data_IF_692606791630
#
_entry.id   IF_692606791630
#
_cell.length_a   1.000
_cell.length_b   1.000
_cell.length_c   1.000
_cell.angle_alpha   90.00
_cell.angle_beta   90.00
_cell.angle_gamma   90.00
#
_symmetry.space_group_name_H-M   'P 1'
#
loop_
_entity.id
_entity.type
_entity.pdbx_description
1 polymer ?
2 non-polymer ?
3 non-polymer ?
4 non-polymer ?
5 non-polymer ?
6 non-polymer ?
7 water ?
#
# COMPACT_ATOMS: atom_id res chain seq x y z
N UNK A 3 4.99 16.68 17.03
CA UNK A 3 3.63 16.14 17.19
C UNK A 3 2.68 16.60 16.08
N UNK A 4 3.11 16.40 14.86
CA UNK A 4 2.52 16.94 13.67
C UNK A 4 2.31 15.78 12.65
N UNK A 5 1.22 15.86 11.89
CA UNK A 5 0.89 14.90 10.83
C UNK A 5 1.11 15.61 9.50
N UNK A 6 1.90 14.99 8.62
CA UNK A 6 2.06 15.45 7.27
C UNK A 6 1.02 14.91 6.31
N UNK A 7 0.74 15.67 5.26
CA UNK A 7 -0.17 15.20 4.21
C UNK A 7 0.43 15.64 2.85
N UNK A 8 0.47 14.69 1.92
CA UNK A 8 0.87 14.98 0.54
C UNK A 8 -0.27 14.64 -0.41
N UNK A 9 -0.57 15.57 -1.31
CA UNK A 9 -1.57 15.40 -2.38
C UNK A 9 -1.18 16.38 -3.48
N UNK A 10 -1.25 15.93 -4.71
CA UNK A 10 -1.00 16.79 -5.85
C UNK A 10 -1.94 16.40 -6.97
N UNK A 11 -2.81 17.40 -7.37
CA UNK A 11 -3.84 17.37 -8.54
C UNK A 11 -3.19 16.77 -9.81
N UNK A 12 -1.86 16.87 -10.02
CA UNK A 12 -1.23 16.36 -11.22
C UNK A 12 -1.34 14.82 -11.30
N UNK A 13 -1.45 14.12 -10.15
CA UNK A 13 -1.62 12.66 -10.20
C UNK A 13 -2.95 12.21 -10.79
N UNK A 14 -3.88 13.16 -11.01
CA UNK A 14 -5.13 12.86 -11.71
C UNK A 14 -4.93 12.67 -13.21
N UNK A 15 -3.79 13.08 -13.77
CA UNK A 15 -3.68 13.10 -15.24
C UNK A 15 -3.58 11.69 -15.88
N UNK A 16 -3.04 10.70 -15.16
CA UNK A 16 -3.05 9.30 -15.59
C UNK A 16 -4.50 8.86 -15.74
N UNK A 17 -4.83 8.34 -16.92
CA UNK A 17 -6.24 8.01 -17.19
C UNK A 17 -6.31 6.91 -18.23
N UNK A 18 -7.50 6.35 -18.37
CA UNK A 18 -7.78 5.25 -19.26
C UNK A 18 -8.54 5.82 -20.44
N UNK A 19 -7.84 5.99 -21.58
CA UNK A 19 -8.46 6.70 -22.70
C UNK A 19 -9.52 5.88 -23.42
N UNK A 20 -9.55 4.57 -23.16
CA UNK A 20 -10.45 3.64 -23.85
C UNK A 20 -11.67 3.30 -23.02
N UNK A 21 -11.55 3.43 -21.72
CA UNK A 21 -12.61 3.09 -20.80
C UNK A 21 -12.58 4.10 -19.65
N UNK A 22 -13.30 5.20 -19.83
CA UNK A 22 -13.25 6.27 -18.84
C UNK A 22 -13.90 5.94 -17.52
N UNK A 23 -14.60 4.80 -17.46
CA UNK A 23 -15.20 4.29 -16.25
C UNK A 23 -14.37 3.21 -15.54
N UNK A 24 -13.17 2.93 -16.01
CA UNK A 24 -12.29 1.99 -15.31
C UNK A 24 -12.20 2.42 -13.83
N UNK A 25 -12.32 1.48 -12.87
CA UNK A 25 -12.39 1.86 -11.45
C UNK A 25 -11.17 2.62 -10.89
N UNK A 26 -9.98 2.51 -11.49
CA UNK A 26 -8.84 3.26 -10.98
C UNK A 26 -8.91 4.68 -11.54
N UNK A 27 -9.84 5.45 -11.00
CA UNK A 27 -10.19 6.75 -11.57
C UNK A 27 -9.34 7.87 -11.05
N UNK A 28 -9.13 8.89 -11.88
CA UNK A 28 -8.51 10.13 -11.37
C UNK A 28 -9.11 10.69 -10.11
N UNK A 29 -10.43 10.70 -10.05
CA UNK A 29 -11.08 11.34 -8.97
C UNK A 29 -11.05 10.50 -7.67
N UNK A 30 -10.41 9.32 -7.68
CA UNK A 30 -10.12 8.68 -6.39
C UNK A 30 -9.38 9.62 -5.44
N UNK A 31 -8.33 10.27 -5.96
CA UNK A 31 -7.50 11.08 -5.08
C UNK A 31 -8.14 12.42 -4.76
N UNK A 32 -8.83 13.02 -5.72
CA UNK A 32 -9.49 14.30 -5.45
C UNK A 32 -10.65 14.15 -4.48
N UNK A 33 -11.41 13.05 -4.60
CA UNK A 33 -12.49 12.81 -3.63
C UNK A 33 -11.93 12.65 -2.23
N UNK A 34 -10.85 11.89 -2.08
CA UNK A 34 -10.26 11.72 -0.74
C UNK A 34 -9.77 13.07 -0.19
N UNK A 35 -9.08 13.84 -1.03
CA UNK A 35 -8.58 15.18 -0.67
C UNK A 35 -9.76 16.09 -0.19
N UNK A 36 -10.83 16.12 -1.00
CA UNK A 36 -11.97 16.92 -0.66
C UNK A 36 -12.61 16.54 0.66
N UNK A 37 -12.70 15.23 0.91
CA UNK A 37 -13.30 14.80 2.16
C UNK A 37 -12.46 15.23 3.39
N UNK A 38 -11.11 15.26 3.18
CA UNK A 38 -10.22 15.77 4.24
C UNK A 38 -10.51 17.25 4.52
N UNK A 39 -10.81 18.02 3.47
CA UNK A 39 -11.20 19.42 3.68
C UNK A 39 -12.54 19.53 4.36
N UNK A 40 -13.52 18.76 3.91
CA UNK A 40 -14.83 18.80 4.52
C UNK A 40 -14.87 18.50 6.02
N UNK A 41 -14.07 17.51 6.41
CA UNK A 41 -13.93 17.10 7.80
C UNK A 41 -12.93 17.95 8.59
N UNK A 42 -12.36 18.99 7.98
CA UNK A 42 -11.48 19.94 8.64
C UNK A 42 -10.19 19.28 9.13
N UNK A 43 -9.78 18.23 8.45
CA UNK A 43 -8.50 17.56 8.70
C UNK A 43 -7.33 18.20 7.97
N UNK A 44 -7.59 18.72 6.77
CA UNK A 44 -6.52 19.23 5.94
C UNK A 44 -5.78 20.43 6.58
N UNK A 45 -6.51 21.31 7.28
CA UNK A 45 -5.92 22.47 7.93
C UNK A 45 -5.16 22.09 9.20
N UNK A 46 -5.36 20.88 9.68
CA UNK A 46 -4.64 20.35 10.87
C UNK A 46 -3.31 19.68 10.53
N UNK A 47 -3.06 19.47 9.24
CA UNK A 47 -1.91 18.76 8.80
C UNK A 47 -0.87 19.75 8.26
N UNK A 48 0.40 19.31 8.25
CA UNK A 48 1.50 19.99 7.58
C UNK A 48 1.60 19.49 6.15
N UNK A 49 1.40 20.37 5.17
CA UNK A 49 1.46 19.99 3.78
C UNK A 49 2.87 19.73 3.34
N UNK A 50 3.10 18.52 2.86
CA UNK A 50 4.38 18.11 2.30
C UNK A 50 4.27 18.16 0.75
N UNK A 51 5.22 18.76 0.01
CA UNK A 51 5.10 18.85 -1.43
C UNK A 51 5.35 17.52 -2.08
N UNK A 52 4.66 17.31 -3.19
CA UNK A 52 5.01 16.23 -4.11
C UNK A 52 6.31 16.55 -4.84
N UNK A 53 7.02 15.52 -5.29
CA UNK A 53 8.12 15.70 -6.22
C UNK A 53 8.18 14.46 -7.10
N UNK A 54 8.91 14.57 -8.19
CA UNK A 54 9.22 13.41 -9.00
C UNK A 54 10.27 12.55 -8.30
N UNK A 55 10.06 11.25 -8.23
CA UNK A 55 11.15 10.31 -8.02
C UNK A 55 12.14 10.47 -9.16
N UNK A 56 13.42 10.29 -8.85
CA UNK A 56 14.43 10.21 -9.89
C UNK A 56 14.55 8.78 -10.44
N UNK A 57 15.15 8.63 -11.64
CA UNK A 57 15.33 7.28 -12.15
C UNK A 57 16.28 6.46 -11.27
N UNK A 58 17.29 7.10 -10.69
CA UNK A 58 18.19 6.40 -9.81
C UNK A 58 17.38 5.90 -8.59
N UNK A 59 16.45 6.68 -8.03
CA UNK A 59 15.58 6.21 -6.95
C UNK A 59 14.74 5.04 -7.41
N UNK A 60 14.18 5.07 -8.61
CA UNK A 60 13.41 3.94 -9.12
C UNK A 60 14.24 2.67 -9.12
N UNK A 61 15.53 2.82 -9.46
CA UNK A 61 16.46 1.69 -9.49
C UNK A 61 16.77 1.07 -8.13
N UNK A 62 16.32 1.69 -7.02
CA UNK A 62 16.40 0.98 -5.77
C UNK A 62 15.67 -0.36 -5.80
N UNK A 63 14.58 -0.43 -6.57
CA UNK A 63 13.75 -1.65 -6.61
C UNK A 63 13.55 -2.16 -8.02
N UNK A 64 13.74 -1.36 -9.10
CA UNK A 64 13.30 -1.74 -10.45
C UNK A 64 14.47 -1.85 -11.41
N UNK A 65 14.36 -2.73 -12.41
CA UNK A 65 15.40 -2.87 -13.41
C UNK A 65 15.46 -1.66 -14.29
N UNK A 66 16.63 -1.45 -14.86
CA UNK A 66 16.79 -0.34 -15.79
C UNK A 66 15.90 -0.55 -17.00
N UNK A 67 15.73 -1.79 -17.45
CA UNK A 67 14.84 -2.03 -18.60
C UNK A 67 13.40 -1.66 -18.32
N UNK A 68 12.87 -2.06 -17.15
CA UNK A 68 11.51 -1.72 -16.78
C UNK A 68 11.32 -0.21 -16.71
N UNK A 69 12.25 0.47 -16.03
CA UNK A 69 12.14 1.92 -15.94
C UNK A 69 12.10 2.56 -17.34
N UNK A 70 13.00 2.07 -18.19
CA UNK A 70 13.14 2.57 -19.55
C UNK A 70 11.85 2.40 -20.38
N UNK A 71 11.22 1.25 -20.22
CA UNK A 71 10.03 0.87 -21.00
C UNK A 71 8.88 1.79 -20.51
N UNK A 72 8.67 1.92 -19.19
CA UNK A 72 7.58 2.81 -18.77
C UNK A 72 7.85 4.27 -19.20
N UNK A 73 9.10 4.72 -19.07
CA UNK A 73 9.46 6.07 -19.51
C UNK A 73 9.17 6.30 -20.99
N UNK A 74 9.35 5.26 -21.80
CA UNK A 74 9.12 5.39 -23.25
C UNK A 74 7.65 5.61 -23.55
N UNK A 75 6.73 5.30 -22.63
CA UNK A 75 5.33 5.51 -22.94
C UNK A 75 4.90 6.99 -23.00
N UNK A 76 5.71 7.91 -22.47
CA UNK A 76 5.31 9.33 -22.43
C UNK A 76 5.08 9.91 -23.81
N UNK A 77 5.75 9.32 -24.81
CA UNK A 77 5.74 9.87 -26.16
C UNK A 77 4.89 9.04 -27.15
N UNK A 78 4.19 8.01 -26.64
CA UNK A 78 3.57 7.01 -27.53
C UNK A 78 2.20 7.49 -27.96
N UNK A 79 1.88 7.12 -29.19
CA UNK A 79 0.55 7.32 -29.72
C UNK A 79 -0.41 6.30 -29.06
N UNK A 80 -1.73 6.52 -29.15
CA UNK A 80 -2.70 5.62 -28.52
C UNK A 80 -2.53 4.13 -28.81
N UNK A 81 -2.31 3.77 -30.09
CA UNK A 81 -2.10 2.40 -30.51
C UNK A 81 -0.99 1.72 -29.71
N UNK A 82 0.11 2.47 -29.58
CA UNK A 82 1.29 1.91 -28.93
C UNK A 82 1.15 1.85 -27.41
N UNK A 83 0.43 2.82 -26.83
CA UNK A 83 0.04 2.72 -25.43
C UNK A 83 -0.80 1.50 -25.18
N UNK A 84 -1.77 1.23 -26.02
CA UNK A 84 -2.61 0.05 -25.89
C UNK A 84 -1.74 -1.22 -25.93
N UNK A 85 -0.87 -1.31 -26.98
CA UNK A 85 -0.03 -2.49 -27.07
C UNK A 85 0.86 -2.67 -25.84
N UNK A 86 1.45 -1.58 -25.37
CA UNK A 86 2.36 -1.71 -24.25
C UNK A 86 1.59 -2.13 -23.01
N UNK A 87 0.47 -1.46 -22.68
CA UNK A 87 -0.30 -1.86 -21.49
C UNK A 87 -0.71 -3.33 -21.52
N UNK A 88 -1.06 -3.79 -22.75
CA UNK A 88 -1.45 -5.18 -22.94
C UNK A 88 -0.34 -6.22 -22.71
N UNK A 89 0.92 -5.80 -22.66
CA UNK A 89 1.97 -6.73 -22.30
C UNK A 89 2.01 -7.05 -20.82
N UNK A 90 1.19 -6.36 -20.02
CA UNK A 90 1.09 -6.61 -18.62
C UNK A 90 -0.26 -7.18 -18.25
N UNK A 91 -0.34 -7.70 -17.05
CA UNK A 91 -1.63 -8.11 -16.45
C UNK A 91 -2.30 -6.87 -15.88
N UNK A 92 -3.42 -6.44 -16.46
CA UNK A 92 -4.30 -5.41 -15.86
C UNK A 92 -3.60 -4.05 -15.75
N UNK A 93 -3.13 -3.51 -16.89
CA UNK A 93 -2.55 -2.19 -16.93
C UNK A 93 -3.17 -1.39 -18.06
N UNK A 94 -3.52 -0.13 -17.78
CA UNK A 94 -3.78 0.88 -18.84
C UNK A 94 -2.71 1.98 -18.71
N UNK A 95 -2.35 2.57 -19.87
CA UNK A 95 -1.32 3.62 -19.91
C UNK A 95 -1.78 4.82 -20.70
N UNK A 96 -1.56 6.05 -20.19
CA UNK A 96 -1.67 7.27 -21.03
C UNK A 96 -0.31 7.96 -21.00
N UNK A 97 -0.19 9.04 -21.78
CA UNK A 97 1.11 9.75 -21.85
C UNK A 97 1.54 10.33 -20.52
N UNK A 98 0.59 10.51 -19.58
CA UNK A 98 0.87 11.09 -18.28
C UNK A 98 1.20 10.03 -17.22
N UNK A 99 1.09 8.73 -17.57
CA UNK A 99 1.20 7.69 -16.54
C UNK A 99 2.57 7.68 -15.91
N UNK A 100 3.63 7.80 -16.68
CA UNK A 100 4.97 7.73 -16.10
C UNK A 100 5.16 8.87 -15.09
N UNK A 101 4.83 10.10 -15.48
CA UNK A 101 4.98 11.22 -14.55
C UNK A 101 4.17 11.01 -13.28
N UNK A 102 2.95 10.51 -13.43
CA UNK A 102 2.10 10.33 -12.23
C UNK A 102 2.73 9.30 -11.31
N UNK A 103 3.25 8.21 -11.86
CA UNK A 103 3.90 7.20 -11.05
C UNK A 103 5.12 7.77 -10.35
N UNK A 104 5.89 8.60 -11.08
CA UNK A 104 7.02 9.29 -10.44
C UNK A 104 6.59 10.19 -9.29
N UNK A 105 5.51 10.92 -9.48
CA UNK A 105 4.99 11.81 -8.44
C UNK A 105 4.50 11.01 -7.24
N UNK A 106 3.84 9.87 -7.46
CA UNK A 106 3.36 9.07 -6.33
C UNK A 106 4.55 8.63 -5.47
N UNK A 107 5.60 8.14 -6.12
CA UNK A 107 6.76 7.66 -5.38
C UNK A 107 7.49 8.82 -4.69
N UNK A 108 7.77 9.91 -5.41
CA UNK A 108 8.49 11.01 -4.81
C UNK A 108 7.74 11.66 -3.65
N UNK A 109 6.41 11.77 -3.78
CA UNK A 109 5.58 12.23 -2.66
C UNK A 109 5.84 11.43 -1.39
N UNK A 110 5.90 10.12 -1.57
CA UNK A 110 6.15 9.21 -0.46
C UNK A 110 7.59 9.33 0.04
N UNK A 111 8.57 9.52 -0.86
CA UNK A 111 9.92 9.79 -0.36
C UNK A 111 9.97 11.05 0.49
N UNK A 112 9.34 12.12 0.06
CA UNK A 112 9.34 13.36 0.82
C UNK A 112 8.65 13.15 2.20
N UNK A 113 7.61 12.30 2.21
CA UNK A 113 6.88 12.03 3.47
C UNK A 113 7.75 11.23 4.45
N UNK A 114 8.41 10.19 3.92
CA UNK A 114 9.32 9.40 4.74
C UNK A 114 10.48 10.27 5.25
N UNK A 115 11.03 11.13 4.39
CA UNK A 115 12.05 12.07 4.83
C UNK A 115 11.56 12.98 5.93
N UNK A 116 10.35 13.52 5.79
CA UNK A 116 9.81 14.39 6.82
C UNK A 116 9.72 13.68 8.16
N UNK A 117 9.29 12.41 8.14
CA UNK A 117 9.20 11.62 9.36
C UNK A 117 10.60 11.37 9.97
N UNK A 118 11.51 10.90 9.11
CA UNK A 118 12.80 10.45 9.63
C UNK A 118 13.70 11.61 10.05
N UNK A 119 13.46 12.80 9.53
CA UNK A 119 14.21 14.02 9.94
C UNK A 119 13.51 14.72 11.09
N UNK A 120 12.38 14.19 11.60
CA UNK A 120 11.69 14.80 12.73
C UNK A 120 10.80 15.99 12.41
N UNK A 121 10.56 16.30 11.15
CA UNK A 121 9.68 17.43 10.78
C UNK A 121 8.22 17.12 11.12
N UNK A 122 7.83 15.86 10.95
CA UNK A 122 6.52 15.38 11.32
C UNK A 122 6.65 14.04 12.06
N UNK A 123 5.61 13.67 12.80
CA UNK A 123 5.60 12.37 13.49
C UNK A 123 5.15 11.26 12.56
N UNK A 124 4.16 11.58 11.74
CA UNK A 124 3.49 10.58 10.88
C UNK A 124 2.95 11.33 9.66
N UNK A 125 2.39 10.59 8.72
CA UNK A 125 1.98 11.24 7.48
C UNK A 125 1.03 10.36 6.69
N UNK A 126 0.33 11.02 5.78
CA UNK A 126 -0.59 10.37 4.86
C UNK A 126 -0.31 10.85 3.44
N UNK A 127 -0.31 9.93 2.46
CA UNK A 127 0.02 10.20 1.06
C UNK A 127 -1.16 9.78 0.19
N UNK A 128 -1.82 10.77 -0.40
CA UNK A 128 -3.00 10.56 -1.24
C UNK A 128 -2.53 10.57 -2.67
N UNK A 129 -2.13 9.38 -3.11
CA UNK A 129 -1.39 9.21 -4.37
C UNK A 129 -2.03 8.17 -5.28
N UNK A 130 -1.81 8.31 -6.60
CA UNK A 130 -2.13 7.29 -7.60
C UNK A 130 -1.19 7.54 -8.79
N UNK A 131 -0.97 6.56 -9.68
CA UNK A 131 -1.42 5.16 -9.57
C UNK A 131 -0.82 4.44 -8.37
N UNK A 132 -1.44 3.31 -8.01
CA UNK A 132 -0.94 2.52 -6.88
C UNK A 132 0.37 1.79 -7.23
N UNK A 133 0.92 1.07 -6.24
CA UNK A 133 2.23 0.46 -6.38
C UNK A 133 2.43 -0.99 -6.10
N UNK A 134 1.60 -1.59 -5.21
CA UNK A 134 2.06 -2.85 -4.57
C UNK A 134 2.15 -4.11 -5.46
N UNK A 135 1.51 -4.10 -6.63
CA UNK A 135 1.61 -5.22 -7.56
C UNK A 135 2.86 -5.08 -8.48
N UNK A 136 3.50 -3.90 -8.52
CA UNK A 136 4.63 -3.71 -9.42
C UNK A 136 5.83 -4.52 -8.91
N UNK A 137 6.46 -5.19 -9.89
CA UNK A 137 7.57 -6.08 -9.63
C UNK A 137 8.87 -5.37 -10.01
N UNK A 138 10.00 -5.99 -9.69
CA UNK A 138 11.28 -5.47 -10.19
C UNK A 138 11.24 -5.20 -11.68
N UNK A 139 10.73 -6.15 -12.44
CA UNK A 139 10.97 -6.10 -13.89
C UNK A 139 9.72 -5.86 -14.71
N UNK A 140 8.61 -5.54 -14.05
CA UNK A 140 7.31 -5.44 -14.73
C UNK A 140 6.19 -4.68 -13.96
N UNK A 141 5.27 -4.09 -14.72
CA UNK A 141 4.07 -3.45 -14.21
C UNK A 141 2.97 -4.51 -14.03
N UNK A 142 1.99 -4.25 -13.15
CA UNK A 142 0.91 -5.18 -12.92
C UNK A 142 -0.19 -4.54 -12.12
N UNK A 143 -1.43 -4.89 -12.46
CA UNK A 143 -2.53 -4.58 -11.54
C UNK A 143 -2.66 -3.10 -11.18
N UNK A 144 -2.61 -2.26 -12.21
CA UNK A 144 -2.78 -0.81 -12.13
C UNK A 144 -1.51 -0.10 -11.64
N UNK A 145 -0.46 -0.85 -11.34
CA UNK A 145 0.76 -0.34 -10.69
C UNK A 145 1.96 -0.35 -11.64
N UNK A 146 2.73 0.74 -11.64
CA UNK A 146 3.92 0.86 -12.50
C UNK A 146 5.19 0.66 -11.75
N UNK A 147 5.34 1.39 -10.64
CA UNK A 147 6.50 1.25 -9.77
C UNK A 147 5.99 1.01 -8.37
N UNK A 148 6.77 0.30 -7.59
CA UNK A 148 6.30 -0.13 -6.27
C UNK A 148 6.63 0.93 -5.23
N UNK A 149 5.72 1.89 -5.16
CA UNK A 149 5.86 3.07 -4.30
C UNK A 149 6.24 2.73 -2.86
N UNK A 150 5.54 1.78 -2.25
CA UNK A 150 5.83 1.44 -0.82
C UNK A 150 7.23 0.80 -0.74
N UNK A 151 7.53 -0.16 -1.61
CA UNK A 151 8.82 -0.83 -1.56
C UNK A 151 9.95 0.17 -1.77
N UNK A 152 9.78 1.05 -2.75
CA UNK A 152 10.77 2.11 -3.04
C UNK A 152 10.94 3.02 -1.83
N UNK A 153 9.84 3.32 -1.13
CA UNK A 153 9.90 4.18 0.04
C UNK A 153 10.72 3.52 1.15
N UNK A 154 10.58 2.21 1.34
CA UNK A 154 11.37 1.51 2.34
C UNK A 154 12.86 1.60 1.98
N UNK A 155 13.20 1.39 0.69
CA UNK A 155 14.60 1.48 0.27
C UNK A 155 15.11 2.92 0.35
N UNK A 156 14.28 3.90 0.01
CA UNK A 156 14.69 5.30 0.09
C UNK A 156 14.97 5.61 1.57
N UNK A 157 14.10 5.18 2.49
CA UNK A 157 14.34 5.36 3.93
C UNK A 157 15.71 4.79 4.31
N UNK A 158 15.98 3.56 3.90
CA UNK A 158 17.27 2.92 4.21
C UNK A 158 18.43 3.73 3.65
N UNK A 159 18.24 4.35 2.48
CA UNK A 159 19.29 5.09 1.78
C UNK A 159 19.64 6.42 2.49
N UNK A 160 18.79 6.90 3.39
CA UNK A 160 19.10 8.11 4.16
C UNK A 160 19.34 7.84 5.64
N UNK A 161 19.42 6.56 6.01
CA UNK A 161 19.66 6.14 7.41
C UNK A 161 20.74 5.05 7.34
N UNK A 162 20.32 3.79 7.32
CA UNK A 162 21.24 2.68 7.12
C UNK A 162 20.52 1.55 6.44
N UNK A 163 21.32 0.71 5.78
CA UNK A 163 20.83 -0.43 5.01
C UNK A 163 19.89 -1.32 5.84
N UNK A 164 20.22 -1.51 7.11
CA UNK A 164 19.50 -2.39 8.01
C UNK A 164 18.36 -1.73 8.81
N UNK A 165 18.03 -0.47 8.49
CA UNK A 165 16.86 0.17 9.10
C UNK A 165 15.66 -0.77 9.04
N UNK A 166 15.02 -1.03 10.16
CA UNK A 166 13.90 -1.98 10.19
C UNK A 166 12.62 -1.26 9.74
N UNK A 167 12.10 -1.69 8.58
CA UNK A 167 10.88 -1.13 8.07
C UNK A 167 9.82 -2.23 8.09
N UNK A 168 8.67 -1.93 8.69
CA UNK A 168 7.47 -2.78 8.57
C UNK A 168 6.57 -2.22 7.51
N UNK A 169 6.16 -3.08 6.58
CA UNK A 169 5.12 -2.72 5.57
C UNK A 169 3.90 -3.56 5.92
N UNK A 170 2.81 -2.87 6.31
CA UNK A 170 1.50 -3.54 6.51
C UNK A 170 0.66 -3.22 5.29
N UNK A 171 0.26 -4.27 4.57
CA UNK A 171 -0.51 -4.12 3.37
C UNK A 171 -1.92 -4.60 3.62
N UNK A 172 -2.81 -3.63 3.84
CA UNK A 172 -4.22 -3.96 4.10
C UNK A 172 -5.13 -3.75 2.92
N UNK A 173 -4.57 -3.40 1.74
CA UNK A 173 -5.32 -3.53 0.49
C UNK A 173 -5.86 -4.95 0.44
N UNK A 174 -7.04 -5.15 -0.15
CA UNK A 174 -7.68 -6.48 -0.20
C UNK A 174 -6.92 -7.46 -1.07
N UNK A 175 -6.02 -6.94 -1.92
CA UNK A 175 -5.20 -7.80 -2.80
C UNK A 175 -3.84 -8.02 -2.20
N UNK A 176 -3.23 -9.16 -2.56
CA UNK A 176 -1.86 -9.43 -2.20
C UNK A 176 -0.89 -8.50 -2.91
N UNK A 177 0.05 -7.89 -2.18
CA UNK A 177 1.11 -7.10 -2.79
C UNK A 177 2.25 -8.00 -3.26
N UNK A 178 1.98 -8.71 -4.33
CA UNK A 178 2.96 -9.65 -4.88
C UNK A 178 4.31 -8.98 -5.14
N UNK A 179 4.29 -7.78 -5.64
CA UNK A 179 5.53 -7.10 -5.91
C UNK A 179 6.36 -6.82 -4.69
N UNK A 180 5.66 -6.34 -3.65
CA UNK A 180 6.34 -6.04 -2.40
C UNK A 180 6.90 -7.30 -1.79
N UNK A 181 6.10 -8.37 -1.75
CA UNK A 181 6.61 -9.63 -1.21
C UNK A 181 7.89 -10.04 -1.91
N UNK A 182 7.86 -10.05 -3.25
CA UNK A 182 9.01 -10.50 -4.04
C UNK A 182 10.25 -9.63 -3.84
N UNK A 183 10.06 -8.31 -3.84
CA UNK A 183 11.17 -7.39 -3.68
C UNK A 183 11.90 -7.64 -2.36
N UNK A 184 11.14 -7.97 -1.30
CA UNK A 184 11.74 -8.15 0.04
C UNK A 184 11.85 -9.60 0.48
N UNK A 185 11.67 -10.57 -0.43
CA UNK A 185 11.52 -11.97 0.00
C UNK A 185 12.72 -12.51 0.77
N UNK A 186 13.92 -12.06 0.39
CA UNK A 186 15.16 -12.46 1.09
C UNK A 186 15.68 -11.44 2.09
N UNK A 187 14.88 -10.45 2.48
CA UNK A 187 15.30 -9.36 3.38
C UNK A 187 14.75 -9.59 4.76
N UNK A 188 15.61 -9.49 5.77
CA UNK A 188 15.20 -9.42 7.17
C UNK A 188 15.10 -7.97 7.64
N UNK A 189 15.46 -6.98 6.82
CA UNK A 189 15.31 -5.58 7.24
C UNK A 189 13.92 -5.02 6.97
N UNK A 190 13.18 -5.66 6.10
CA UNK A 190 11.81 -5.22 5.78
C UNK A 190 10.88 -6.40 6.01
N UNK A 191 10.01 -6.24 7.00
CA UNK A 191 8.98 -7.18 7.39
C UNK A 191 7.75 -6.82 6.57
N UNK A 192 7.32 -7.72 5.70
CA UNK A 192 6.12 -7.53 4.88
C UNK A 192 4.98 -8.34 5.50
N UNK A 193 3.89 -7.67 5.89
CA UNK A 193 2.68 -8.33 6.41
C UNK A 193 1.53 -7.92 5.53
N UNK A 194 0.92 -8.89 4.84
CA UNK A 194 -0.25 -8.63 4.02
C UNK A 194 -1.45 -9.40 4.49
N UNK A 195 -2.59 -8.70 4.54
CA UNK A 195 -3.91 -9.33 4.67
C UNK A 195 -4.54 -9.25 3.32
N UNK A 196 -5.18 -10.30 2.84
CA UNK A 196 -5.72 -10.25 1.47
C UNK A 196 -6.70 -11.36 1.24
N UNK A 197 -7.69 -11.05 0.42
CA UNK A 197 -8.55 -12.08 -0.12
C UNK A 197 -7.76 -12.97 -1.08
N UNK A 198 -7.94 -14.29 -0.93
CA UNK A 198 -7.15 -15.31 -1.58
C UNK A 198 -8.01 -16.28 -2.36
N UNK A 199 -8.97 -16.90 -1.66
CA UNK A 199 -9.89 -17.83 -2.33
C UNK A 199 -9.13 -18.92 -3.05
N UNK A 200 -8.10 -19.46 -2.40
CA UNK A 200 -7.30 -20.53 -2.98
C UNK A 200 -6.83 -20.25 -4.40
N UNK A 201 -6.50 -18.99 -4.65
CA UNK A 201 -6.01 -18.56 -5.95
C UNK A 201 -7.05 -18.06 -6.94
N UNK A 202 -8.33 -18.03 -6.56
CA UNK A 202 -9.35 -17.52 -7.49
C UNK A 202 -9.38 -15.99 -7.56
N UNK A 203 -8.83 -15.33 -6.55
CA UNK A 203 -8.92 -13.87 -6.45
C UNK A 203 -7.60 -13.26 -6.96
N UNK A 204 -7.67 -12.14 -7.69
CA UNK A 204 -6.48 -11.47 -8.24
C UNK A 204 -5.46 -11.23 -7.12
N UNK A 205 -4.15 -11.47 -7.34
CA UNK A 205 -3.49 -11.78 -8.61
C UNK A 205 -3.32 -13.29 -8.87
N UNK A 206 -4.12 -14.14 -8.26
CA UNK A 206 -4.32 -15.51 -8.75
C UNK A 206 -3.09 -16.42 -8.61
N UNK A 207 -2.29 -16.19 -7.56
CA UNK A 207 -1.03 -16.93 -7.38
C UNK A 207 -0.97 -17.51 -5.97
N UNK A 208 -0.47 -18.73 -5.89
CA UNK A 208 -0.16 -19.36 -4.61
C UNK A 208 0.96 -18.65 -3.85
N UNK A 209 1.65 -17.69 -4.50
CA UNK A 209 2.61 -16.87 -3.75
C UNK A 209 1.99 -16.17 -2.53
N UNK A 210 0.67 -15.95 -2.59
CA UNK A 210 -0.05 -15.22 -1.56
C UNK A 210 -0.48 -16.10 -0.37
N UNK A 211 -0.16 -17.40 -0.41
CA UNK A 211 -0.62 -18.27 0.66
C UNK A 211 0.21 -18.14 1.92
N UNK A 212 -0.33 -18.65 3.03
CA UNK A 212 0.22 -18.47 4.36
C UNK A 212 1.58 -19.16 4.52
N UNK A 213 1.89 -20.15 3.67
CA UNK A 213 3.11 -20.91 3.82
C UNK A 213 4.29 -20.24 3.14
N UNK A 214 4.09 -19.07 2.53
CA UNK A 214 5.19 -18.27 1.96
C UNK A 214 5.66 -17.33 3.05
N UNK A 215 6.69 -17.77 3.76
CA UNK A 215 7.12 -17.15 5.02
C UNK A 215 8.44 -16.37 4.81
N UNK A 216 8.96 -16.32 3.58
CA UNK A 216 10.24 -15.70 3.33
C UNK A 216 11.30 -16.69 2.99
N UNK A 217 12.41 -16.22 2.42
CA UNK A 217 13.48 -17.04 1.88
C UNK A 217 14.82 -16.62 2.42
N UNK A 218 15.69 -17.62 2.64
CA UNK A 218 17.08 -17.35 3.03
C UNK A 218 17.10 -16.55 4.31
N UNK A 219 17.87 -15.47 4.36
CA UNK A 219 17.90 -14.70 5.57
C UNK A 219 16.59 -13.96 5.87
N UNK A 220 15.72 -13.87 4.85
CA UNK A 220 14.39 -13.33 5.03
C UNK A 220 13.37 -14.31 5.55
N UNK A 221 13.77 -15.54 5.89
CA UNK A 221 12.81 -16.50 6.35
C UNK A 221 12.19 -16.03 7.71
N UNK A 222 10.86 -15.95 7.77
CA UNK A 222 10.13 -15.37 8.88
C UNK A 222 9.64 -13.94 8.69
N UNK A 223 10.16 -13.27 7.65
CA UNK A 223 9.94 -11.84 7.44
C UNK A 223 8.94 -11.53 6.35
N UNK A 224 8.13 -12.53 6.00
CA UNK A 224 7.05 -12.39 5.02
C UNK A 224 5.83 -13.07 5.64
N UNK A 225 4.78 -12.32 5.97
CA UNK A 225 3.58 -12.83 6.67
C UNK A 225 2.37 -12.58 5.78
N UNK A 226 1.83 -13.65 5.20
CA UNK A 226 0.62 -13.61 4.41
C UNK A 226 -0.56 -14.13 5.22
N UNK A 227 -1.60 -13.31 5.30
CA UNK A 227 -2.85 -13.62 6.00
C UNK A 227 -3.93 -13.72 4.94
N UNK A 228 -4.17 -14.93 4.41
CA UNK A 228 -5.05 -15.08 3.23
C UNK A 228 -6.46 -15.46 3.65
N UNK A 229 -7.44 -14.73 3.12
CA UNK A 229 -8.83 -15.03 3.43
C UNK A 229 -9.44 -15.89 2.31
N UNK A 230 -10.24 -16.85 2.77
CA UNK A 230 -11.03 -17.74 1.89
C UNK A 230 -12.45 -17.78 2.38
N UNK A 231 -13.43 -17.98 1.48
CA UNK A 231 -14.80 -18.17 1.91
C UNK A 231 -15.62 -16.90 2.03
N UNK A 232 -15.36 -15.95 1.12
CA UNK A 232 -16.28 -14.82 0.98
C UNK A 232 -16.04 -13.69 1.94
N UNK A 233 -17.06 -12.88 2.18
CA UNK A 233 -16.93 -11.59 2.83
C UNK A 233 -16.30 -11.71 4.22
N UNK A 234 -15.38 -10.79 4.51
CA UNK A 234 -14.79 -10.56 5.79
C UNK A 234 -14.97 -9.10 6.12
N UNK A 235 -14.88 -8.80 7.42
CA UNK A 235 -15.12 -7.44 7.91
C UNK A 235 -14.31 -7.12 9.13
N UNK A 236 -14.84 -6.15 9.89
CA UNK A 236 -14.11 -5.67 11.05
C UNK A 236 -13.74 -6.78 12.06
N UNK A 237 -14.66 -7.72 12.34
CA UNK A 237 -14.26 -8.74 13.35
C UNK A 237 -12.99 -9.50 12.92
N UNK A 238 -12.94 -9.91 11.65
CA UNK A 238 -11.81 -10.69 11.12
C UNK A 238 -10.52 -9.88 11.09
N UNK A 239 -10.63 -8.62 10.64
CA UNK A 239 -9.43 -7.78 10.55
C UNK A 239 -8.91 -7.46 11.96
N UNK A 240 -9.82 -7.14 12.89
CA UNK A 240 -9.39 -6.88 14.27
C UNK A 240 -8.69 -8.13 14.84
N UNK A 241 -9.24 -9.32 14.57
CA UNK A 241 -8.69 -10.56 15.10
C UNK A 241 -7.32 -10.81 14.50
N UNK A 242 -7.17 -10.58 13.20
CA UNK A 242 -5.86 -10.76 12.58
C UNK A 242 -4.83 -9.81 13.18
N UNK A 243 -5.24 -8.57 13.43
CA UNK A 243 -4.30 -7.62 14.04
C UNK A 243 -3.95 -8.04 15.44
N UNK A 244 -4.93 -8.54 16.19
CA UNK A 244 -4.73 -8.96 17.55
C UNK A 244 -3.77 -10.15 17.69
N UNK A 245 -4.05 -11.18 16.93
CA UNK A 245 -3.32 -12.44 17.05
C UNK A 245 -2.03 -12.47 16.31
N UNK A 246 -1.93 -11.73 15.21
CA UNK A 246 -0.81 -11.86 14.25
C UNK A 246 -0.05 -10.56 13.99
N UNK A 247 -0.72 -9.54 13.45
CA UNK A 247 0.02 -8.37 12.98
C UNK A 247 0.74 -7.67 14.13
N UNK A 248 0.01 -7.41 15.22
CA UNK A 248 0.62 -6.61 16.29
C UNK A 248 1.68 -7.36 17.11
N UNK A 249 1.44 -8.65 17.49
CA UNK A 249 2.48 -9.36 18.21
C UNK A 249 3.76 -9.50 17.38
N UNK A 250 3.65 -9.83 16.08
CA UNK A 250 4.84 -9.96 15.25
C UNK A 250 5.50 -8.57 15.14
N UNK A 251 4.73 -7.53 14.84
CA UNK A 251 5.32 -6.21 14.65
C UNK A 251 6.05 -5.78 15.91
N UNK A 252 5.46 -6.01 17.09
CA UNK A 252 6.15 -5.62 18.35
C UNK A 252 7.51 -6.34 18.49
N UNK A 253 7.54 -7.61 18.13
CA UNK A 253 8.74 -8.40 18.25
C UNK A 253 9.79 -7.94 17.25
N UNK A 254 9.36 -7.55 16.05
CA UNK A 254 10.26 -7.01 15.05
C UNK A 254 10.86 -5.66 15.43
N UNK A 255 10.08 -4.87 16.13
CA UNK A 255 10.50 -3.57 16.60
C UNK A 255 10.90 -2.63 15.48
N UNK A 256 9.97 -2.33 14.55
CA UNK A 256 10.30 -1.47 13.41
C UNK A 256 10.72 -0.08 13.82
N UNK A 257 11.57 0.50 12.97
CA UNK A 257 11.98 1.88 13.13
C UNK A 257 11.15 2.83 12.26
N UNK A 258 10.39 2.25 11.32
CA UNK A 258 9.49 2.99 10.43
C UNK A 258 8.36 2.00 10.07
N UNK A 259 7.11 2.48 10.00
CA UNK A 259 5.99 1.71 9.51
C UNK A 259 5.42 2.39 8.27
N UNK A 260 5.33 1.60 7.19
CA UNK A 260 4.62 1.99 5.96
C UNK A 260 3.35 1.16 5.90
N UNK A 261 2.26 1.83 5.54
CA UNK A 261 1.02 1.12 5.30
C UNK A 261 0.73 1.21 3.80
N UNK A 262 0.68 0.05 3.17
CA UNK A 262 0.10 -0.07 1.81
C UNK A 262 -1.41 -0.12 2.07
N UNK A 263 -1.96 1.08 2.08
CA UNK A 263 -3.31 1.35 2.53
C UNK A 263 -4.22 1.43 1.31
N UNK A 264 -4.54 0.26 0.77
CA UNK A 264 -5.68 0.20 -0.14
C UNK A 264 -6.96 0.21 0.67
N UNK A 265 -8.04 0.75 0.14
CA UNK A 265 -9.33 0.77 0.84
C UNK A 265 -10.35 -0.02 0.05
N UNK A 266 -9.87 -1.05 -0.64
CA UNK A 266 -10.74 -1.97 -1.39
C UNK A 266 -11.27 -3.16 -0.56
N UNK A 267 -10.85 -3.31 0.71
CA UNK A 267 -11.57 -4.18 1.65
C UNK A 267 -12.75 -3.47 2.32
N UNK A 268 -13.05 -2.25 1.87
CA UNK A 268 -14.06 -1.48 2.54
C UNK A 268 -15.45 -1.94 2.17
N UNK A 269 -16.38 -1.79 3.12
CA UNK A 269 -17.84 -1.85 2.83
C UNK A 269 -18.10 -0.96 1.60
N UNK A 270 -18.80 -1.51 0.62
CA UNK A 270 -19.20 -0.78 -0.58
C UNK A 270 -18.27 -0.97 -1.77
N UNK A 271 -17.08 -1.57 -1.57
CA UNK A 271 -16.14 -1.73 -2.72
C UNK A 271 -16.67 -2.80 -3.66
N UNK A 272 -16.83 -2.48 -4.94
CA UNK A 272 -17.33 -3.47 -5.89
C UNK A 272 -16.32 -4.56 -6.25
N UNK A 273 -15.03 -4.31 -6.07
CA UNK A 273 -14.04 -5.35 -6.36
C UNK A 273 -13.70 -6.23 -5.17
N UNK A 274 -13.63 -5.65 -3.97
CA UNK A 274 -13.17 -6.44 -2.85
C UNK A 274 -14.19 -7.38 -2.25
N UNK A 275 -15.44 -6.97 -2.24
CA UNK A 275 -16.49 -7.80 -1.67
C UNK A 275 -16.47 -7.97 -0.16
N UNK A 276 -15.75 -7.10 0.53
CA UNK A 276 -15.57 -7.12 1.98
C UNK A 276 -16.32 -5.96 2.61
N UNK A 277 -16.23 -5.94 3.94
CA UNK A 277 -17.08 -5.10 4.76
C UNK A 277 -16.34 -4.31 5.83
N UNK A 278 -15.05 -4.06 5.63
CA UNK A 278 -14.34 -3.28 6.66
C UNK A 278 -14.90 -1.85 6.65
N UNK A 279 -15.18 -1.35 7.87
CA UNK A 279 -15.83 -0.03 8.03
C UNK A 279 -14.80 1.08 8.22
N UNK A 280 -15.22 2.35 8.06
CA UNK A 280 -14.27 3.44 8.33
C UNK A 280 -13.71 3.38 9.75
N UNK A 281 -14.60 3.00 10.69
CA UNK A 281 -14.23 2.84 12.11
C UNK A 281 -13.22 1.71 12.26
N UNK A 282 -13.41 0.63 11.50
CA UNK A 282 -12.46 -0.47 11.49
C UNK A 282 -11.07 0.03 11.07
N UNK A 283 -10.98 0.75 9.91
CA UNK A 283 -9.69 1.30 9.48
C UNK A 283 -9.09 2.26 10.51
N UNK A 284 -9.93 3.03 11.22
CA UNK A 284 -9.42 3.90 12.24
C UNK A 284 -8.71 3.07 13.35
N UNK A 285 -9.34 1.96 13.79
CA UNK A 285 -8.74 1.11 14.79
C UNK A 285 -7.45 0.45 14.30
N UNK A 286 -7.44 -0.01 13.06
CA UNK A 286 -6.18 -0.56 12.53
C UNK A 286 -5.04 0.48 12.55
N UNK A 287 -5.36 1.71 12.16
CA UNK A 287 -4.37 2.79 12.15
C UNK A 287 -3.87 3.05 13.54
N UNK A 288 -4.81 3.19 14.48
CA UNK A 288 -4.47 3.52 15.86
C UNK A 288 -3.55 2.45 16.46
N UNK A 289 -3.79 1.17 16.16
CA UNK A 289 -2.90 0.10 16.63
C UNK A 289 -1.50 0.27 16.06
N UNK A 290 -1.38 0.54 14.75
CA UNK A 290 -0.05 0.72 14.15
C UNK A 290 0.68 1.91 14.72
N UNK A 291 -0.03 2.93 15.19
CA UNK A 291 0.62 4.11 15.75
C UNK A 291 1.39 3.78 17.04
N UNK A 292 1.15 2.62 17.67
CA UNK A 292 1.86 2.20 18.91
C UNK A 292 3.28 1.67 18.57
N UNK A 293 3.60 1.52 17.28
CA UNK A 293 4.88 1.01 16.79
C UNK A 293 5.82 2.13 16.36
N UNK A 294 7.11 1.86 16.44
CA UNK A 294 8.11 2.71 15.76
C UNK A 294 8.06 4.15 16.31
N UNK A 295 7.74 4.34 17.58
CA UNK A 295 7.62 5.67 18.16
C UNK A 295 6.63 6.53 17.36
N UNK A 296 5.62 5.89 16.78
CA UNK A 296 4.60 6.60 16.05
C UNK A 296 4.95 6.94 14.59
N UNK A 297 6.11 6.48 14.10
CA UNK A 297 6.59 6.80 12.73
C UNK A 297 5.83 5.94 11.73
N UNK A 298 4.69 6.45 11.30
CA UNK A 298 3.76 5.72 10.40
C UNK A 298 3.50 6.60 9.19
N UNK A 299 3.65 6.03 7.97
CA UNK A 299 3.28 6.67 6.73
C UNK A 299 2.21 5.82 6.02
N UNK A 300 1.04 6.40 5.82
CA UNK A 300 -0.10 5.73 5.19
C UNK A 300 -0.11 6.07 3.72
N UNK A 301 0.05 5.06 2.85
CA UNK A 301 0.16 5.26 1.39
C UNK A 301 -1.04 4.67 0.70
N UNK A 302 -1.79 5.48 -0.04
CA UNK A 302 -2.96 4.94 -0.74
C UNK A 302 -2.51 3.91 -1.79
N UNK A 303 -3.17 2.77 -1.81
CA UNK A 303 -3.03 1.73 -2.85
C UNK A 303 -4.35 1.70 -3.64
N UNK A 304 -5.12 0.59 -3.57
CA UNK A 304 -6.41 0.49 -4.23
C UNK A 304 -7.55 1.03 -3.40
N UNK A 305 -8.74 0.63 -3.80
CA UNK A 305 -9.95 1.16 -3.27
C UNK A 305 -10.75 1.96 -4.26
N UNK A 306 -11.99 1.53 -4.50
CA UNK A 306 -12.70 1.94 -5.72
C UNK A 306 -14.07 2.53 -5.51
N UNK A 307 -14.66 2.41 -4.32
CA UNK A 307 -15.90 3.12 -4.01
C UNK A 307 -15.47 4.48 -3.51
N UNK A 308 -15.80 5.53 -4.28
CA UNK A 308 -15.26 6.86 -3.98
C UNK A 308 -15.70 7.33 -2.59
N UNK A 309 -16.95 7.13 -2.21
CA UNK A 309 -17.40 7.51 -0.87
C UNK A 309 -16.66 6.68 0.18
N UNK A 310 -16.54 5.37 -0.03
CA UNK A 310 -15.94 4.51 0.99
C UNK A 310 -14.48 4.86 1.24
N UNK A 311 -13.72 5.06 0.16
CA UNK A 311 -12.31 5.37 0.33
C UNK A 311 -12.11 6.73 0.97
N UNK A 312 -12.97 7.68 0.62
CA UNK A 312 -12.85 9.02 1.16
C UNK A 312 -13.09 9.01 2.67
N UNK A 313 -14.15 8.33 3.12
CA UNK A 313 -14.46 8.27 4.55
C UNK A 313 -13.38 7.46 5.27
N UNK A 314 -12.93 6.35 4.66
CA UNK A 314 -12.00 5.45 5.35
C UNK A 314 -10.64 6.09 5.48
N UNK A 315 -10.11 6.69 4.41
CA UNK A 315 -8.77 7.27 4.52
C UNK A 315 -8.80 8.49 5.46
N UNK A 316 -9.87 9.29 5.39
CA UNK A 316 -10.02 10.43 6.31
C UNK A 316 -9.99 9.98 7.75
N UNK A 317 -10.66 8.87 8.08
CA UNK A 317 -10.63 8.38 9.45
C UNK A 317 -9.23 7.95 9.90
N UNK A 318 -8.43 7.41 8.97
CA UNK A 318 -7.05 7.10 9.28
C UNK A 318 -6.29 8.39 9.63
N UNK A 319 -6.44 9.45 8.83
CA UNK A 319 -5.75 10.71 9.09
C UNK A 319 -6.17 11.27 10.45
N UNK A 320 -7.46 11.19 10.77
CA UNK A 320 -7.97 11.61 12.07
C UNK A 320 -7.21 10.88 13.19
N UNK A 321 -6.99 9.58 13.02
CA UNK A 321 -6.24 8.83 14.03
C UNK A 321 -4.80 9.32 14.09
N UNK A 322 -4.14 9.53 12.93
CA UNK A 322 -2.77 10.02 12.96
C UNK A 322 -2.66 11.35 13.70
N UNK A 323 -3.68 12.19 13.58
CA UNK A 323 -3.72 13.49 14.26
C UNK A 323 -3.98 13.39 15.75
N UNK A 324 -4.27 12.20 16.24
CA UNK A 324 -4.43 11.98 17.70
C UNK A 324 -5.85 11.94 18.20
N UNK A 325 -6.80 11.96 17.26
CA UNK A 325 -8.22 11.89 17.67
C UNK A 325 -8.53 10.51 18.28
N UNK A 326 -9.46 10.52 19.19
CA UNK A 326 -9.67 9.17 19.86
C UNK A 326 -10.51 8.31 18.91
N UNK A 327 -10.15 7.01 19.01
CA UNK A 327 -10.81 6.04 18.14
C UNK A 327 -12.32 5.96 18.33
N UNK A 328 -13.06 5.82 17.22
CA UNK A 328 -14.53 5.76 17.28
C UNK A 328 -14.98 4.43 17.88
N UNK A 329 -16.18 4.40 18.42
CA UNK A 329 -16.75 3.14 18.89
C UNK A 329 -16.87 2.17 17.70
N UNK A 330 -16.58 0.89 17.90
CA UNK A 330 -16.99 -0.11 16.88
C UNK A 330 -18.37 -0.71 17.21
N UNK A 334 -18.51 -9.49 17.32
CA UNK A 334 -19.08 -10.60 16.57
C UNK A 334 -18.10 -11.77 16.30
N UNK A 335 -18.60 -13.00 16.43
CA UNK A 335 -17.77 -14.15 16.24
C UNK A 335 -17.28 -14.22 14.79
N UNK A 336 -16.05 -14.73 14.58
CA UNK A 336 -15.48 -14.79 13.27
C UNK A 336 -16.11 -15.84 12.44
N UNK A 337 -16.12 -15.61 11.14
CA UNK A 337 -16.44 -16.69 10.25
C UNK A 337 -15.45 -17.81 10.44
N UNK A 338 -15.95 -19.03 10.33
CA UNK A 338 -15.12 -20.22 10.48
C UNK A 338 -13.88 -20.22 9.66
N UNK A 339 -13.97 -19.84 8.40
CA UNK A 339 -12.80 -19.88 7.52
C UNK A 339 -11.76 -18.87 7.97
N UNK A 340 -12.19 -17.75 8.58
CA UNK A 340 -11.25 -16.76 9.09
C UNK A 340 -10.44 -17.30 10.26
N UNK A 341 -11.10 -18.02 11.18
CA UNK A 341 -10.39 -18.74 12.25
C UNK A 341 -9.36 -19.70 11.65
N UNK A 342 -9.76 -20.44 10.61
CA UNK A 342 -8.85 -21.39 9.96
C UNK A 342 -7.62 -20.65 9.39
N UNK A 343 -7.87 -19.53 8.70
CA UNK A 343 -6.79 -18.74 8.10
C UNK A 343 -5.83 -18.28 9.22
N UNK A 344 -6.37 -17.67 10.29
CA UNK A 344 -5.52 -17.15 11.34
C UNK A 344 -4.69 -18.27 11.92
N UNK A 345 -5.32 -19.40 12.23
CA UNK A 345 -4.56 -20.52 12.80
C UNK A 345 -3.49 -21.08 11.86
N UNK A 346 -3.76 -21.09 10.54
CA UNK A 346 -2.74 -21.51 9.60
C UNK A 346 -1.51 -20.58 9.63
N UNK A 347 -1.75 -19.28 9.71
CA UNK A 347 -0.63 -18.33 9.75
C UNK A 347 0.12 -18.47 11.09
N UNK A 348 -0.60 -18.61 12.20
CA UNK A 348 0.05 -18.80 13.49
C UNK A 348 0.95 -20.02 13.44
N UNK A 349 0.47 -21.14 12.90
CA UNK A 349 1.31 -22.34 12.79
C UNK A 349 2.54 -22.09 11.92
N UNK A 350 2.35 -21.36 10.83
CA UNK A 350 3.45 -21.05 9.92
C UNK A 350 4.51 -20.21 10.55
N UNK A 351 4.13 -19.29 11.43
CA UNK A 351 5.08 -18.28 11.92
C UNK A 351 5.56 -18.49 13.33
N UNK A 352 4.96 -19.39 14.08
CA UNK A 352 5.46 -19.73 15.43
C UNK A 352 6.96 -20.15 15.43
N UNK A 353 7.47 -20.79 14.35
CA UNK A 353 8.91 -21.09 14.42
C UNK A 353 9.80 -19.87 14.48
N UNK A 354 9.29 -18.74 14.01
CA UNK A 354 10.13 -17.53 13.83
C UNK A 354 9.85 -16.43 14.85
N UNK A 355 8.68 -16.47 15.45
CA UNK A 355 8.19 -15.37 16.33
C UNK A 355 7.73 -15.93 17.66
N UNK A 356 8.52 -15.68 18.70
CA UNK A 356 8.26 -16.22 20.02
C UNK A 356 6.90 -15.80 20.54
N UNK A 357 6.47 -14.60 20.17
CA UNK A 357 5.21 -14.02 20.63
C UNK A 357 3.98 -14.83 20.23
N UNK A 358 4.14 -15.72 19.23
CA UNK A 358 3.02 -16.54 18.74
C UNK A 358 2.92 -17.89 19.42
N UNK A 359 3.86 -18.18 20.30
CA UNK A 359 3.96 -19.48 20.92
C UNK A 359 3.16 -19.45 22.14
#
# INVERSE_FOLDING_TARGET
>A
SSPITGLVYDQRMMLHHNMWDSHHPELPQRISRIFSRHEELRLLSRCHRIPARLATEEELALCHSSKHISIIKSSEHMKPRDLNRLGDEYNSIFISNESYTCALLAAGSCFNSAQAILTGQVRNAVAIVRPPGHHAEKDTACGFCFFNTAALTARYAQSITRESLRVLIVDWDVHHGNGTQHIFEEDDSVLYISLHRYEDGAFFPNSEDANYDKVGLGKGRGYNVNIPWNGGKMGDPEYMAAFHHLVMPIAREFAPELVLVSAGFDAARGDPLGGFQVTPEGYAHLTHQLMSLAAGRVLIILEGGYNLTSISESMSMCTSMLLGDSPPSLDHLTPLKTSATVSINNVLRAHAPFWSSLR
#
